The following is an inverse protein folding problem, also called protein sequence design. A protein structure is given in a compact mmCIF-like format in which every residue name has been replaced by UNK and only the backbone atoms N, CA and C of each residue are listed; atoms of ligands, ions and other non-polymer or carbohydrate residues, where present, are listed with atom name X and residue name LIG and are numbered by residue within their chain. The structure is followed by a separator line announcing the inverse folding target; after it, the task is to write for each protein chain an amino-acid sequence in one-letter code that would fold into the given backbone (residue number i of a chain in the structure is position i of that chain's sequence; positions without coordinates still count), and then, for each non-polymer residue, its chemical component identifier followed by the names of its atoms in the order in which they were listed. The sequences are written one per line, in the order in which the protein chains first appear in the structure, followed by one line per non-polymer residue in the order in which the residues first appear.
data_IF_809674802599
#
_entry.id   IF_809674802599
#
_cell.length_a   1.000
_cell.length_b   1.000
_cell.length_c   1.000
_cell.angle_alpha   90.00
_cell.angle_beta   90.00
_cell.angle_gamma   90.00
#
_symmetry.space_group_name_H-M   'P 1'
#
loop_
_entity.id
_entity.type
_entity.pdbx_description
1 polymer ?
#
# COMPACT_ATOMS: atom_id res chain seq x y z
N UNK A 1 34.39 28.62 -50.21
CA UNK A 1 33.96 30.28 -50.06
C UNK A 1 32.94 30.38 -50.35
N UNK A 2 32.04 30.56 -49.87
CA UNK A 2 30.61 31.55 -49.95
C UNK A 2 29.86 30.75 -51.27
N UNK A 3 28.82 30.63 -50.50
CA UNK A 3 27.08 30.44 -51.29
C UNK A 3 26.19 30.81 -50.67
N UNK A 4 25.80 31.87 -51.10
CA UNK A 4 24.55 32.43 -50.65
C UNK A 4 23.17 32.44 -51.13
N UNK A 5 22.53 31.50 -50.60
CA UNK A 5 20.87 31.40 -51.53
C UNK A 5 20.28 32.36 -51.08
N UNK A 6 19.18 32.47 -52.61
CA UNK A 6 18.58 34.15 -52.43
C UNK A 6 16.92 33.45 -51.33
N UNK A 7 16.81 34.52 -51.27
CA UNK A 7 14.93 35.17 -50.36
C UNK A 7 13.81 34.70 -51.89
N UNK A 8 13.21 33.91 -51.73
CA UNK A 8 11.82 34.19 -52.92
C UNK A 8 10.58 34.90 -51.84
N UNK A 9 10.17 35.93 -52.18
CA UNK A 9 9.21 36.82 -51.98
C UNK A 9 8.23 36.41 -53.10
N UNK A 10 6.98 35.83 -52.75
CA UNK A 10 5.95 36.08 -53.77
C UNK A 10 4.43 36.69 -53.44
N UNK A 11 3.88 37.64 -54.28
CA UNK A 11 2.73 38.46 -52.82
C UNK A 11 2.11 37.94 -54.33
N UNK A 12 0.74 38.67 -54.20
CA UNK A 12 -0.57 39.13 -55.11
C UNK A 12 -1.32 37.44 -54.67
N UNK A 13 -2.69 37.38 -54.24
CA UNK A 13 -3.74 38.51 -54.16
C UNK A 13 -4.75 37.98 -54.95
N UNK A 14 -5.80 37.21 -54.17
CA UNK A 14 -7.59 37.79 -54.75
C UNK A 14 -8.51 36.77 -54.15
N UNK A 15 -9.11 37.40 -53.05
CA UNK A 15 -10.68 37.95 -52.71
C UNK A 15 -11.00 36.47 -52.60
N UNK A 16 -12.05 36.48 -50.92
CA UNK A 16 -13.18 36.24 -51.17
C UNK A 16 -13.33 36.97 -49.41
N UNK A 17 -14.60 38.03 -49.62
CA UNK A 17 -15.38 38.52 -48.16
C UNK A 17 -16.27 37.51 -48.13
N UNK A 18 -16.69 37.34 -46.36
CA UNK A 18 -17.56 37.16 -46.05
C UNK A 18 -17.73 37.29 -44.34
N UNK A 19 -18.59 37.99 -44.45
CA UNK A 19 -19.38 38.67 -42.99
C UNK A 19 -19.51 37.83 -41.40
N UNK A 20 -19.41 38.17 -40.41
CA UNK A 20 -19.75 37.23 -39.24
C UNK A 20 -21.22 37.66 -39.17
N UNK A 21 -21.97 36.21 -38.91
CA UNK A 21 -23.33 36.32 -38.22
C UNK A 21 -23.21 36.36 -36.66
N UNK A 22 -24.32 37.07 -36.69
CA UNK A 22 -24.61 37.88 -34.80
C UNK A 22 -25.69 36.39 -34.83
N UNK A 23 -25.44 36.59 -33.36
CA UNK A 23 -26.65 35.64 -32.50
C UNK A 23 -28.35 36.03 -32.55
N UNK A 24 -28.95 35.05 -32.72
CA UNK A 24 -30.45 34.81 -32.34
C UNK A 24 -31.29 33.53 -32.16
N UNK A 25 -32.14 33.14 -31.44
CA UNK A 25 -32.72 32.47 -30.35
C UNK A 25 -33.03 31.24 -30.68
N UNK A 26 -32.72 30.16 -29.69
CA UNK A 26 -33.48 29.07 -30.09
C UNK A 26 -34.58 28.51 -27.96
N UNK A 27 -35.88 28.44 -28.07
CA UNK A 27 -36.67 28.51 -27.30
C UNK A 27 -36.63 27.90 -25.88
N UNK A 28 -37.23 28.60 -25.11
CA UNK A 28 -38.21 28.30 -23.61
C UNK A 28 -38.94 26.76 -23.74
N UNK A 29 -38.71 26.11 -22.70
CA UNK A 29 -39.59 25.96 -21.81
C UNK A 29 -39.28 24.64 -20.96
N UNK A 30 -39.28 24.51 -19.50
CA UNK A 30 -40.04 24.38 -18.69
C UNK A 30 -39.21 24.60 -17.16
N UNK A 31 -39.61 25.51 -16.09
CA UNK A 31 -39.63 24.77 -14.78
C UNK A 31 -40.06 23.95 -14.23
N UNK A 32 -39.77 22.97 -13.51
CA UNK A 32 -40.25 22.05 -12.31
C UNK A 32 -39.03 22.08 -11.14
N UNK A 33 -38.98 23.16 -10.56
CA UNK A 33 -37.28 22.56 -9.19
C UNK A 33 -38.53 22.07 -8.26
N UNK A 34 -38.11 20.58 -7.93
CA UNK A 34 -38.69 20.52 -6.85
C UNK A 34 -37.38 19.14 -5.83
N UNK A 35 -36.72 19.98 -5.01
CA UNK A 35 -36.66 19.23 -3.71
C UNK A 35 -35.84 17.72 -3.75
N UNK A 36 -34.67 17.66 -3.62
CA UNK A 36 -33.66 16.56 -3.26
C UNK A 36 -33.06 16.73 -1.69
N UNK A 37 -32.98 18.30 -0.65
CA UNK A 37 -32.31 18.65 0.07
C UNK A 37 -33.22 19.17 1.15
N UNK A 38 -34.26 18.28 1.49
CA UNK A 38 -34.84 18.43 2.77
C UNK A 38 -34.97 17.00 3.49
N UNK A 39 -34.14 16.32 4.05
CA UNK A 39 -33.96 15.32 4.87
C UNK A 39 -33.09 15.15 5.51
N UNK A 40 -32.78 15.68 6.73
CA UNK A 40 -31.36 15.54 7.88
C UNK A 40 -31.29 17.26 8.52
N UNK A 41 -32.17 17.75 8.75
CA UNK A 41 -32.48 18.02 10.11
C UNK A 41 -33.30 17.90 11.04
N UNK A 42 -33.45 16.78 11.87
CA UNK A 42 -33.75 16.78 13.20
C UNK A 42 -32.56 16.69 13.80
N UNK A 43 -32.73 18.10 14.90
CA UNK A 43 -32.04 18.23 16.24
C UNK A 43 -32.17 16.87 17.19
N UNK A 44 -31.13 16.48 17.41
CA UNK A 44 -31.32 15.39 18.46
C UNK A 44 -31.93 16.43 20.01
N UNK A 45 -32.85 15.84 20.19
CA UNK A 45 -33.76 16.79 21.11
C UNK A 45 -32.63 16.18 22.71
N UNK A 46 -31.92 17.03 23.52
CA UNK A 46 -30.98 16.66 24.44
C UNK A 46 -32.11 16.42 25.44
N UNK A 47 -32.16 15.73 26.46
CA UNK A 47 -33.33 15.02 27.61
C UNK A 47 -32.49 16.51 28.36
N UNK A 48 -33.30 17.05 29.31
CA UNK A 48 -33.04 17.64 30.57
C UNK A 48 -32.71 16.96 31.84
N UNK A 49 -31.53 17.36 32.49
CA UNK A 49 -31.39 16.74 33.22
C UNK A 49 -32.37 16.18 34.34
N UNK A 50 -33.40 15.50 34.71
CA UNK A 50 -33.68 15.43 35.88
C UNK A 50 -32.88 15.45 37.15
N UNK A 51 -33.35 16.17 38.14
CA UNK A 51 -33.00 16.48 39.49
C UNK A 51 -32.76 15.21 40.41
N UNK A 52 -31.58 15.04 40.59
CA UNK A 52 -31.30 13.44 41.48
C UNK A 52 -31.13 14.37 43.05
N UNK A 53 -32.08 13.84 43.54
CA UNK A 53 -31.62 13.93 45.24
C UNK A 53 -30.82 13.40 45.78
N UNK A 54 -29.48 13.88 46.56
CA UNK A 54 -28.55 13.28 47.23
C UNK A 54 -29.06 13.06 48.69
N UNK A 55 -29.26 11.68 49.22
CA UNK A 55 -29.60 11.19 50.41
C UNK A 55 -28.37 12.12 51.57
N UNK A 56 -27.65 12.17 52.50
CA UNK A 56 -27.27 13.24 53.56
C UNK A 56 -26.77 11.78 53.62
N UNK A 57 -25.54 12.15 54.51
CA UNK A 57 -23.92 10.91 55.18
C UNK A 57 -24.90 10.73 56.45
N UNK A 58 -24.77 9.32 56.96
CA UNK A 58 -24.76 8.55 58.31
C UNK A 58 -22.98 7.78 58.37
N UNK A 59 -22.95 8.10 59.45
CA UNK A 59 -21.53 7.83 59.53
C UNK A 59 -21.44 6.30 60.32
N UNK A 60 -20.90 5.33 59.07
CA UNK A 60 -20.10 3.90 60.23
C UNK A 60 -18.89 4.05 61.19
N UNK A 61 -19.51 3.37 61.89
CA UNK A 61 -18.76 2.94 63.70
C UNK A 61 -18.16 1.88 63.42
N UNK A 62 -16.44 2.38 63.65
CA UNK A 62 -15.25 1.67 63.88
C UNK A 62 -15.27 0.75 64.77
N UNK A 63 -15.54 -1.10 65.24
CA UNK A 63 -14.29 -1.07 66.11
C UNK A 63 -13.35 -1.52 66.02
N UNK A 64 -12.63 -1.43 67.25
CA UNK A 64 -11.05 -1.71 67.52
C UNK A 64 -11.14 -3.58 68.22
N UNK A 65 -10.13 -3.79 67.72
CA UNK A 65 -9.26 -4.88 67.80
C UNK A 65 -9.60 -6.00 69.14
N UNK A 66 -9.45 -7.51 68.47
CA UNK A 66 -9.06 -8.22 69.32
C UNK A 66 -7.49 -8.76 68.44
N UNK A 67 -6.79 -9.27 69.70
CA UNK A 67 -5.45 -9.90 69.32
C UNK A 67 -5.56 -11.31 69.49
N UNK A 68 -4.86 -12.11 68.48
CA UNK A 68 -4.52 -13.55 68.10
C UNK A 68 -3.46 -13.77 68.18
N UNK A 69 -2.52 -14.03 69.03
CA UNK A 69 -1.13 -14.43 69.29
C UNK A 69 -0.88 -15.96 68.20
N UNK A 70 0.21 -16.02 67.52
CA UNK A 70 0.46 -17.51 66.98
C UNK A 70 2.30 -17.04 66.66
N UNK A 71 2.92 -18.41 67.15
CA UNK A 71 4.17 -18.22 67.65
C UNK A 71 4.57 -18.69 66.50
N UNK A 72 6.35 -17.93 66.61
CA UNK A 72 7.57 -17.72 66.13
C UNK A 72 7.96 -19.45 65.25
N UNK A 73 8.20 -19.13 63.94
CA UNK A 73 9.14 -19.93 63.21
C UNK A 73 9.70 -19.28 62.36
N UNK A 74 10.90 -20.14 61.89
CA UNK A 74 12.33 -19.19 61.36
C UNK A 74 12.41 -18.68 59.86
N UNK A 75 13.35 -17.78 59.29
CA UNK A 75 13.11 -17.29 58.45
C UNK A 75 13.12 -18.13 57.25
N UNK A 76 12.26 -18.30 55.92
CA UNK A 76 12.62 -18.42 54.96
C UNK A 76 13.07 -17.06 54.11
N UNK A 77 14.29 -17.27 53.16
CA UNK A 77 14.50 -16.19 52.46
C UNK A 77 13.96 -15.41 51.16
N UNK A 78 13.20 -14.15 51.03
CA UNK A 78 12.64 -13.71 49.80
C UNK A 78 13.99 -13.45 49.12
N UNK A 79 14.08 -14.20 47.19
CA UNK A 79 14.82 -13.56 46.37
C UNK A 79 13.52 -12.34 45.97
N UNK A 80 14.53 -10.96 45.73
CA UNK A 80 13.86 -10.03 45.22
C UNK A 80 13.20 -10.38 43.85
N UNK A 81 11.70 -9.67 43.52
CA UNK A 81 11.65 -9.72 42.54
C UNK A 81 12.07 -8.31 41.58
N UNK A 82 12.92 -8.81 40.73
CA UNK A 82 13.44 -7.95 39.90
C UNK A 82 12.35 -7.86 38.60
N UNK A 83 11.76 -6.86 38.10
CA UNK A 83 11.24 -6.78 36.81
C UNK A 83 11.59 -7.81 35.31
N UNK A 84 11.36 -8.80 35.08
CA UNK A 84 11.52 -9.55 33.99
C UNK A 84 10.77 -8.82 32.76
N UNK A 85 11.76 -8.30 31.99
CA UNK A 85 11.27 -7.73 30.92
C UNK A 85 12.12 -8.09 29.74
N UNK A 86 12.18 -9.07 29.27
CA UNK A 86 13.08 -9.57 27.82
C UNK A 86 12.33 -11.04 27.36
N UNK A 87 11.02 -10.70 26.98
CA UNK A 87 10.47 -11.82 26.47
C UNK A 87 11.13 -12.67 24.36
N UNK A 88 11.77 -14.01 25.28
CA UNK A 88 12.48 -13.88 23.92
C UNK A 88 10.81 -14.68 22.42
N UNK A 89 11.11 -14.06 21.61
CA UNK A 89 11.14 -13.79 20.40
C UNK A 89 9.78 -15.40 19.86
N UNK A 90 10.74 -16.33 20.35
CA UNK A 90 10.27 -18.14 20.43
C UNK A 90 8.85 -18.45 21.83
N UNK A 91 9.11 -17.48 22.83
CA UNK A 91 7.83 -17.50 23.43
C UNK A 91 7.02 -16.45 23.63
N UNK A 92 7.09 -15.39 22.70
CA UNK A 92 5.94 -14.75 22.10
C UNK A 92 5.56 -15.42 21.38
N UNK A 93 6.25 -16.47 20.06
CA UNK A 93 5.70 -17.36 18.79
C UNK A 93 4.68 -18.28 19.96
N UNK A 94 5.20 -18.91 20.37
CA UNK A 94 4.68 -19.84 21.32
C UNK A 94 2.92 -19.68 22.13
N UNK A 95 2.82 -18.83 22.35
CA UNK A 95 2.08 -18.19 23.12
C UNK A 95 0.63 -17.55 22.13
N UNK A 96 1.23 -17.40 20.81
CA UNK A 96 0.62 -17.04 19.71
C UNK A 96 -0.31 -18.35 19.12
N UNK A 97 0.85 -19.52 19.00
CA UNK A 97 0.26 -20.49 18.55
C UNK A 97 0.06 -21.76 19.63
N UNK A 98 0.17 -21.74 20.69
CA UNK A 98 -1.04 -21.82 21.81
C UNK A 98 -2.36 -21.59 21.87
N UNK A 99 -2.82 -20.04 21.58
CA UNK A 99 -4.17 -19.64 21.51
C UNK A 99 -4.43 -20.02 20.02
N UNK A 100 -4.09 -19.97 19.33
CA UNK A 100 -4.63 -20.54 18.12
C UNK A 100 -4.42 -22.13 17.72
N UNK A 101 -3.90 -22.84 18.43
CA UNK A 101 -4.03 -24.57 18.39
C UNK A 101 -4.82 -24.79 19.33
N UNK A 102 -5.40 -23.54 20.99
CA UNK A 102 -6.08 -23.98 21.81
C UNK A 102 -7.37 -23.74 20.94
N UNK A 103 -7.69 -22.92 20.13
CA UNK A 103 -9.01 -22.75 19.02
C UNK A 103 -9.29 -23.88 18.23
N UNK A 104 -8.15 -24.27 17.39
CA UNK A 104 -8.53 -25.42 16.93
C UNK A 104 -8.56 -26.58 17.39
N UNK A 105 -8.06 -26.95 18.64
CA UNK A 105 -8.57 -27.80 19.41
C UNK A 105 -9.58 -27.99 19.80
N UNK A 106 -10.51 -27.05 20.53
CA UNK A 106 -11.40 -26.22 20.63
C UNK A 106 -12.53 -26.02 19.98
N UNK A 107 -12.26 -26.41 18.72
CA UNK A 107 -13.61 -25.97 17.37
C UNK A 107 -13.79 -25.02 17.86
N UNK A 108 -12.62 -23.46 18.21
CA UNK A 108 -13.50 -22.32 18.25
C UNK A 108 -13.03 -20.99 17.25
N UNK A 109 -14.01 -20.35 16.82
CA UNK A 109 -14.17 -19.91 16.37
C UNK A 109 -13.63 -18.08 16.41
N UNK A 110 -12.72 -17.12 15.83
CA UNK A 110 -11.81 -16.32 15.98
C UNK A 110 -12.96 -15.22 15.35
N UNK A 111 -13.36 -14.30 15.99
CA UNK A 111 -13.74 -13.22 15.11
C UNK A 111 -13.36 -12.02 14.62
N UNK A 112 -13.62 -11.39 13.33
CA UNK A 112 -12.60 -10.49 12.53
C UNK A 112 -11.60 -9.05 13.47
N UNK A 113 -11.97 -9.09 14.93
CA UNK A 113 -10.99 -8.28 15.78
C UNK A 113 -9.82 -8.82 16.18
N UNK A 114 -10.22 -10.24 16.67
CA UNK A 114 -9.28 -11.13 17.22
C UNK A 114 -8.02 -11.65 16.12
N UNK A 115 -9.06 -11.55 15.34
CA UNK A 115 -8.13 -12.65 14.09
C UNK A 115 -7.15 -11.73 13.74
N UNK A 116 -7.42 -10.20 13.20
CA UNK A 116 -6.54 -9.19 13.39
C UNK A 116 -5.41 -8.72 13.83
N UNK A 117 -5.72 -8.82 15.53
CA UNK A 117 -4.65 -8.59 16.40
C UNK A 117 -3.80 -10.03 16.39
N UNK A 118 -4.67 -11.57 16.12
CA UNK A 118 -3.12 -12.49 15.95
C UNK A 118 -2.37 -12.31 14.92
N UNK A 119 -2.90 -11.73 13.77
CA UNK A 119 -2.18 -11.88 12.23
C UNK A 119 -1.59 -10.70 12.48
N UNK A 120 -1.50 -9.40 12.79
CA UNK A 120 -0.48 -7.79 13.44
C UNK A 120 0.58 -8.65 14.61
N UNK A 121 -0.27 -9.71 15.12
CA UNK A 121 1.09 -10.05 16.09
C UNK A 121 2.40 -11.32 15.32
N UNK A 122 2.03 -12.08 14.23
CA UNK A 122 2.45 -12.43 13.88
C UNK A 122 3.44 -11.88 12.58
N UNK A 123 2.68 -11.08 11.87
CA UNK A 123 3.97 -9.73 11.65
C UNK A 123 4.71 -9.09 12.08
N UNK A 124 4.45 -9.09 13.54
CA UNK A 124 5.55 -8.31 14.13
C UNK A 124 6.28 -9.35 15.16
N UNK A 125 6.45 -10.39 15.22
CA UNK A 125 7.28 -11.47 14.65
C UNK A 125 8.53 -11.77 13.70
N UNK A 126 7.90 -11.93 12.95
CA UNK A 126 8.74 -11.41 11.36
C UNK A 126 9.36 -10.47 11.33
N UNK A 127 8.63 -9.28 11.45
CA UNK A 127 9.73 -8.16 12.04
C UNK A 127 10.59 -7.78 12.73
N UNK A 128 10.98 -9.38 13.90
CA UNK A 128 11.88 -8.50 14.90
C UNK A 128 12.79 -10.09 14.52
N UNK A 129 12.69 -10.48 13.19
CA UNK A 129 13.70 -12.03 12.66
C UNK A 129 12.86 -13.41 12.99
N UNK A 130 11.72 -13.47 13.43
CA UNK A 130 11.07 -14.70 13.46
C UNK A 130 11.12 -15.01 12.32
N UNK A 131 11.40 -16.89 12.43
CA UNK A 131 10.96 -17.65 10.92
C UNK A 131 9.59 -17.14 10.34
N UNK A 132 9.52 -16.68 9.35
CA UNK A 132 8.23 -16.87 8.19
C UNK A 132 7.54 -18.06 7.68
N UNK A 133 8.56 -19.03 7.54
CA UNK A 133 7.72 -20.89 6.98
C UNK A 133 6.83 -21.06 8.43
N UNK A 134 6.71 -20.49 9.74
CA UNK A 134 6.13 -20.96 10.84
C UNK A 134 5.26 -19.89 11.04
N UNK A 135 5.08 -18.85 11.19
CA UNK A 135 4.29 -17.89 11.03
C UNK A 135 3.16 -17.95 10.03
N UNK A 136 3.60 -18.68 8.95
CA UNK A 136 2.95 -18.62 7.87
C UNK A 136 2.08 -20.12 7.85
N UNK A 137 2.83 -20.46 9.12
CA UNK A 137 1.93 -21.98 8.73
C UNK A 137 0.73 -21.58 10.04
N UNK A 138 1.00 -20.75 11.36
CA UNK A 138 -0.49 -20.27 12.07
C UNK A 138 -0.67 -19.27 11.53
N UNK A 139 -0.37 -18.41 10.58
CA UNK A 139 -1.73 -17.46 9.66
C UNK A 139 -2.50 -18.22 9.24
N UNK A 140 -1.95 -18.98 8.30
CA UNK A 140 -3.26 -20.61 7.40
C UNK A 140 -4.52 -20.87 8.38
N UNK A 141 -4.09 -20.83 9.79
CA UNK A 141 -4.94 -21.43 10.31
C UNK A 141 -6.07 -20.68 11.32
N UNK A 142 -4.76 -19.56 11.01
CA UNK A 142 -5.88 -18.32 11.48
C UNK A 142 -7.84 -17.67 10.37
N UNK A 143 -7.45 -17.89 9.39
CA UNK A 143 -7.44 -17.72 8.33
C UNK A 143 -9.30 -18.65 8.23
N UNK A 144 -8.44 -19.86 8.64
CA UNK A 144 -9.22 -21.21 9.15
C UNK A 144 -10.25 -21.02 9.75
N UNK A 145 -10.11 -20.67 11.15
CA UNK A 145 -10.44 -20.34 11.83
C UNK A 145 -12.03 -18.93 12.23
N UNK A 146 -11.61 -18.38 10.82
CA UNK A 146 -12.45 -17.20 11.04
C UNK A 146 -13.16 -16.71 10.16
N UNK A 147 -14.34 -17.55 10.59
CA UNK A 147 -15.65 -17.50 9.48
C UNK A 147 -16.40 -16.04 8.87
N UNK A 148 -16.09 -14.94 9.59
CA UNK A 148 -16.76 -13.90 9.30
C UNK A 148 -15.62 -13.37 8.29
N UNK A 149 -14.43 -13.86 7.95
CA UNK A 149 -13.42 -13.41 6.79
C UNK A 149 -13.93 -13.66 5.60
N UNK A 150 -14.82 -15.22 5.62
CA UNK A 150 -16.15 -15.83 4.58
C UNK A 150 -17.37 -14.84 4.31
N UNK A 151 -17.95 -14.03 5.48
CA UNK A 151 -19.12 -12.90 5.29
C UNK A 151 -18.75 -12.01 4.41
N UNK A 152 -17.85 -11.28 4.13
CA UNK A 152 -17.00 -10.63 3.30
C UNK A 152 -17.54 -11.16 1.85
N UNK A 153 -16.77 -12.45 1.84
CA UNK A 153 -16.77 -13.72 0.76
C UNK A 153 -18.17 -13.94 0.99
N UNK A 154 -19.80 -13.90 0.78
CA UNK A 154 -20.52 -14.47 -0.13
C UNK A 154 -19.69 -14.76 -1.86
N UNK A 155 -18.50 -15.22 -1.70
CA UNK A 155 -18.36 -15.65 -2.83
C UNK A 155 -17.60 -16.41 -2.33
N UNK A 156 -17.63 -17.86 -2.45
CA UNK A 156 -16.97 -19.02 -2.32
C UNK A 156 -15.36 -18.55 -2.74
N UNK A 157 -14.34 -19.09 -1.87
CA UNK A 157 -13.41 -18.92 -2.45
C UNK A 157 -13.24 -20.33 -3.65
N UNK A 158 -13.63 -19.89 -5.00
CA UNK A 158 -13.31 -20.67 -5.78
C UNK A 158 -11.47 -20.99 -5.99
N UNK A 159 -11.21 -21.88 -5.88
CA UNK A 159 -9.73 -21.78 -6.68
C UNK A 159 -9.73 -20.39 -7.10
N UNK A 160 -8.83 -19.69 -6.50
CA UNK A 160 -8.79 -18.47 -7.26
C UNK A 160 -8.26 -18.78 -8.79
N UNK A 161 -9.41 -18.34 -9.46
CA UNK A 161 -9.25 -18.74 -10.96
C UNK A 161 -8.19 -17.79 -11.82
N UNK A 162 -7.02 -17.69 -10.81
CA UNK A 162 -5.94 -16.74 -11.37
C UNK A 162 -6.21 -16.92 -12.86
N UNK A 163 -6.18 -15.70 -13.69
CA UNK A 163 -6.17 -15.37 -14.84
C UNK A 163 -4.35 -15.80 -15.85
N UNK A 164 -4.37 -16.90 -16.34
CA UNK A 164 -3.38 -17.49 -17.00
C UNK A 164 -2.84 -16.23 -18.27
N UNK A 165 -3.16 -15.42 -18.14
CA UNK A 165 -2.57 -14.57 -19.45
C UNK A 165 -1.88 -13.09 -18.23
N UNK A 166 -1.47 -12.41 -19.80
CA UNK A 166 -0.52 -11.31 -18.80
C UNK A 166 -1.65 -10.19 -18.69
N UNK A 167 -1.77 -9.34 -17.15
CA UNK A 167 -2.18 -8.02 -17.22
C UNK A 167 -2.24 -7.01 -18.21
N UNK A 168 -3.19 -6.55 -18.35
CA UNK A 168 -3.14 -5.19 -19.49
C UNK A 168 -3.23 -3.95 -18.38
N UNK A 169 -2.08 -3.52 -18.53
CA UNK A 169 -2.02 -1.77 -18.16
C UNK A 169 -2.90 -0.84 -18.27
N UNK A 170 -3.84 -0.19 -18.10
CA UNK A 170 -4.89 0.31 -18.67
C UNK A 170 -4.84 2.12 -17.94
N UNK A 171 -4.38 1.97 -17.03
CA UNK A 171 -4.08 3.39 -16.50
C UNK A 171 -2.81 3.85 -16.73
N UNK A 172 -2.60 5.23 -16.83
CA UNK A 172 -1.22 5.76 -16.46
C UNK A 172 -0.86 5.34 -15.39
N UNK A 173 0.78 5.12 -14.55
CA UNK A 173 1.09 5.03 -13.11
C UNK A 173 1.62 6.60 -12.96
N UNK A 174 1.85 7.72 -13.20
CA UNK A 174 1.34 9.05 -12.99
C UNK A 174 0.76 10.19 -14.11
N UNK A 175 0.99 11.14 -14.22
CA UNK A 175 1.17 12.38 -14.84
C UNK A 175 2.16 12.27 -16.26
N UNK A 176 1.55 11.64 -16.98
CA UNK A 176 2.37 11.23 -18.08
C UNK A 176 3.49 12.62 -18.54
N UNK A 177 2.59 13.61 -18.86
CA UNK A 177 2.93 15.18 -19.06
C UNK A 177 4.10 15.40 -18.33
N UNK A 178 4.69 14.97 -16.86
CA UNK A 178 5.62 15.36 -16.18
C UNK A 178 6.89 14.62 -16.49
N UNK A 179 6.17 13.13 -17.22
CA UNK A 179 7.48 12.24 -17.22
C UNK A 179 8.37 12.83 -18.53
N UNK A 180 9.90 12.96 -18.20
CA UNK A 180 10.89 13.82 -19.07
C UNK A 180 11.59 12.61 -20.06
N UNK A 181 11.57 11.33 -19.29
CA UNK A 181 12.41 10.02 -19.87
C UNK A 181 11.79 8.98 -18.98
N UNK A 182 12.32 7.94 -19.39
CA UNK A 182 12.07 6.56 -18.36
C UNK A 182 13.19 5.47 -18.96
N UNK A 183 14.08 5.12 -17.69
CA UNK A 183 14.90 4.38 -17.79
C UNK A 183 14.53 2.99 -17.67
N UNK A 184 14.92 2.47 -18.74
CA UNK A 184 14.39 1.07 -19.19
C UNK A 184 15.16 0.37 -17.80
N UNK A 185 14.15 -1.07 -17.49
CA UNK A 185 14.80 -2.11 -16.38
C UNK A 185 15.84 -2.68 -17.05
N UNK A 186 16.87 -3.07 -16.27
CA UNK A 186 18.22 -3.67 -16.50
C UNK A 186 19.01 -2.85 -16.37
N UNK A 187 18.65 -1.68 -15.54
CA UNK A 187 20.38 -0.73 -15.34
C UNK A 187 21.23 -1.46 -14.31
N UNK A 188 22.44 -1.44 -14.61
CA UNK A 188 23.36 -2.07 -13.51
C UNK A 188 23.41 -1.59 -12.12
N UNK A 189 23.47 -2.56 -11.37
CA UNK A 189 23.71 -2.57 -10.11
C UNK A 189 24.02 -3.52 -9.01
N UNK A 190 24.83 -3.02 -7.92
CA UNK A 190 25.89 -4.38 -7.51
C UNK A 190 24.65 -5.42 -7.16
N UNK A 191 23.39 -5.50 -6.97
CA UNK A 191 22.75 -6.75 -7.15
C UNK A 191 22.59 -7.11 -8.70
N UNK A 192 23.13 -7.10 -9.57
CA UNK A 192 23.04 -6.92 -10.67
C UNK A 192 22.05 -6.46 -11.52
N UNK A 193 21.38 -6.47 -12.76
CA UNK A 193 20.52 -5.59 -13.27
C UNK A 193 19.36 -5.25 -12.43
N UNK A 194 18.78 -4.25 -12.34
CA UNK A 194 17.93 -3.86 -11.64
C UNK A 194 16.32 -4.10 -12.37
N UNK A 195 15.60 -4.52 -11.73
CA UNK A 195 14.56 -5.04 -12.40
C UNK A 195 13.09 -4.13 -12.66
N UNK A 196 13.65 -2.81 -11.93
CA UNK A 196 12.27 -1.91 -12.26
C UNK A 196 12.91 -0.60 -13.53
N UNK A 197 12.13 0.44 -13.76
CA UNK A 197 12.54 1.50 -14.23
C UNK A 197 13.10 2.72 -13.93
N UNK A 198 13.60 3.50 -14.00
CA UNK A 198 13.76 4.60 -13.15
C UNK A 198 12.80 6.18 -13.72
N UNK A 199 11.73 6.27 -13.80
CA UNK A 199 10.74 7.42 -14.09
C UNK A 199 11.04 9.28 -13.77
N UNK A 200 11.86 9.19 -14.71
CA UNK A 200 12.34 10.96 -14.37
C UNK A 200 11.56 11.97 -14.63
N UNK A 201 11.30 12.63 -13.79
CA UNK A 201 10.11 13.97 -13.51
C UNK A 201 10.89 14.91 -13.24
N UNK A 202 12.40 14.97 -12.65
CA UNK A 202 13.26 15.71 -12.58
C UNK A 202 12.49 16.70 -11.11
N UNK A 203 12.59 15.58 -10.04
CA UNK A 203 11.97 15.75 -8.65
C UNK A 203 10.70 16.86 -8.67
N UNK A 204 9.86 16.71 -10.05
CA UNK A 204 8.67 17.69 -9.13
C UNK A 204 8.02 16.82 -8.69
N UNK A 205 6.97 17.22 -8.12
CA UNK A 205 5.92 16.30 -7.11
C UNK A 205 4.35 15.93 -8.64
N UNK A 206 4.91 14.63 -8.12
CA UNK A 206 3.75 14.09 -9.26
C UNK A 206 3.05 13.32 -8.75
N UNK A 207 1.31 13.11 -9.40
CA UNK A 207 0.75 11.94 -8.82
C UNK A 207 1.15 10.68 -9.08
N UNK A 208 0.73 9.50 -8.08
CA UNK A 208 1.07 8.07 -8.76
C UNK A 208 -0.46 7.62 -8.57
N UNK A 209 -0.64 6.98 -9.67
CA UNK A 209 -2.27 5.99 -9.60
C UNK A 209 -1.46 4.50 -9.92
N UNK A 210 -2.62 3.98 -9.75
CA UNK A 210 -2.85 2.20 -10.13
C UNK A 210 -2.97 1.99 -11.75
N UNK A 211 -1.69 1.51 -12.13
CA UNK A 211 -1.78 1.28 -13.76
C UNK A 211 -3.12 0.12 -13.58
N UNK A 212 -3.42 -0.91 -12.91
CA UNK A 212 -4.40 -2.06 -13.10
C UNK A 212 -4.83 -2.06 -12.18
N UNK A 213 -5.64 -3.34 -11.97
CA UNK A 213 -6.60 -3.23 -10.65
C UNK A 213 -5.50 -4.13 -9.88
N UNK A 214 -5.48 -3.44 -8.74
CA UNK A 214 -4.62 -4.30 -7.67
C UNK A 214 -4.71 -4.28 -6.18
N UNK A 215 -4.24 -4.35 -5.47
CA UNK A 215 -4.43 -4.77 -3.85
C UNK A 215 -2.83 -4.56 -3.73
N UNK A 216 -3.02 -3.91 -2.51
CA UNK A 216 -1.91 -3.49 -1.52
C UNK A 216 -1.72 -5.29 -0.69
N UNK A 217 -0.26 -5.54 -1.17
CA UNK A 217 0.46 -6.86 -0.27
C UNK A 217 0.99 -6.89 0.55
N UNK A 218 2.67 -5.40 0.33
CA UNK A 218 3.24 -5.72 1.28
C UNK A 218 4.13 -4.28 0.75
N UNK A 219 5.58 -4.07 1.58
CA UNK A 219 6.01 -2.37 1.56
C UNK A 219 6.57 -2.70 2.67
N UNK A 220 7.66 -0.83 2.69
CA UNK A 220 8.33 -0.41 3.67
C UNK A 220 8.02 0.92 4.15
N UNK A 221 8.32 1.75 5.27
CA UNK A 221 8.52 2.35 5.20
C UNK A 221 10.13 3.02 5.59
N UNK A 222 10.89 3.45 5.37
CA UNK A 222 12.10 3.80 5.06
C UNK A 222 13.01 4.90 5.09
N UNK A 223 14.32 4.94 5.68
CA UNK A 223 14.96 5.95 4.89
C UNK A 223 16.70 5.32 4.49
N UNK A 224 17.38 5.84 3.78
CA UNK A 224 18.22 5.11 2.69
C UNK A 224 19.90 5.49 3.72
N UNK A 225 19.43 6.54 4.85
CA UNK A 225 20.38 6.58 6.01
C UNK A 225 19.76 7.43 6.85
N UNK A 226 20.14 8.06 8.70
CA UNK A 226 19.06 8.89 9.05
C UNK A 226 18.57 10.50 8.90
N UNK A 227 19.72 10.97 7.56
CA UNK A 227 19.48 12.19 7.46
C UNK A 227 18.74 12.40 5.98
N UNK A 228 18.44 11.24 5.54
CA UNK A 228 17.96 11.44 4.26
C UNK A 228 16.33 11.13 4.17
N UNK A 229 15.51 11.55 3.45
CA UNK A 229 14.08 11.70 3.64
C UNK A 229 13.34 10.62 3.25
N UNK A 230 12.18 10.50 4.35
CA UNK A 230 11.33 8.85 4.71
C UNK A 230 10.65 9.20 3.35
N UNK A 231 10.77 7.47 2.80
CA UNK A 231 9.99 7.05 1.49
C UNK A 231 9.24 5.50 1.72
N UNK A 232 8.75 5.12 1.41
CA UNK A 232 7.79 3.77 0.90
C UNK A 232 8.05 3.38 -0.22
N UNK A 233 8.66 1.96 0.03
CA UNK A 233 8.76 0.91 -0.89
C UNK A 233 6.92 0.11 -0.83
N UNK A 234 6.26 -0.27 -2.34
CA UNK A 234 5.35 -0.51 -1.93
C UNK A 234 4.74 -1.29 -3.24
N UNK A 235 4.56 -2.63 -2.91
CA UNK A 235 4.31 -3.80 -3.48
C UNK A 235 2.49 -4.21 -3.17
N UNK A 236 2.40 -4.18 -4.78
CA UNK A 236 0.77 -4.73 -5.42
C UNK A 236 0.59 -5.99 -5.46
N UNK A 237 -0.59 -6.74 -5.30
CA UNK A 237 -0.88 -7.73 -6.21
C UNK A 237 -1.62 -7.48 -7.57
N UNK A 238 -1.60 -7.79 -8.85
CA UNK A 238 -2.61 -7.84 -9.90
C UNK A 238 -3.46 -8.54 -9.48
N UNK A 239 -4.68 -7.76 -9.39
CA UNK A 239 -6.16 -8.52 -9.27
C UNK A 239 -6.64 -9.38 -10.04
N UNK A 240 -6.90 -10.74 -10.09
CA UNK A 240 -7.26 -11.92 -10.66
C UNK A 240 -5.81 -12.55 -11.47
N UNK A 241 -4.65 -11.80 -11.61
CA UNK A 241 -3.32 -12.22 -11.69
C UNK A 241 -2.56 -12.84 -10.49
N UNK A 242 -2.61 -13.87 -9.94
CA UNK A 242 -1.78 -14.38 -8.76
C UNK A 242 -0.49 -14.27 -9.07
N UNK A 243 0.14 -14.41 -10.24
CA UNK A 243 1.64 -14.10 -10.30
C UNK A 243 2.14 -13.12 -10.43
N UNK A 244 1.36 -11.86 -10.78
CA UNK A 244 1.68 -10.76 -11.01
C UNK A 244 1.93 -9.53 -9.99
N UNK A 245 2.99 -9.05 -9.53
CA UNK A 245 3.35 -7.82 -8.88
C UNK A 245 3.57 -6.60 -9.37
N UNK A 246 3.12 -5.72 -9.15
CA UNK A 246 3.72 -4.17 -8.86
C UNK A 246 4.42 -3.79 -7.75
N UNK A 247 5.57 -2.94 -8.62
CA UNK A 247 6.42 -2.05 -7.40
C UNK A 247 6.44 -0.71 -7.59
N UNK A 248 6.07 0.25 -6.89
CA UNK A 248 6.61 1.64 -6.56
C UNK A 248 7.26 1.66 -5.34
N UNK A 249 8.67 2.30 -5.83
CA UNK A 249 9.59 2.77 -4.49
C UNK A 249 9.82 4.24 -5.01
N UNK A 250 10.41 4.96 -4.29
CA UNK A 250 10.43 6.48 -3.89
C UNK A 250 9.17 7.22 -3.56
N UNK A 251 7.63 6.42 -2.99
CA UNK A 251 7.09 7.35 -3.10
C UNK A 251 6.93 8.38 -1.22
N UNK A 252 6.79 9.34 -1.22
CA UNK A 252 6.79 10.39 -0.20
C UNK A 252 5.01 10.52 0.61
N UNK A 253 4.43 10.42 -0.23
CA UNK A 253 3.34 10.92 0.15
C UNK A 253 2.18 10.21 -0.38
N UNK A 254 2.04 8.43 0.24
CA UNK A 254 0.78 7.50 -0.19
C UNK A 254 -0.49 8.49 0.80
N UNK A 255 -1.37 7.88 -0.11
CA UNK A 255 -2.98 8.31 0.64
C UNK A 255 -3.12 7.57 1.68
N UNK A 256 -3.95 7.75 2.99
CA UNK A 256 -3.85 7.58 3.93
C UNK A 256 -4.15 6.42 4.45
N UNK A 257 -5.31 5.80 3.22
CA UNK A 257 -5.39 4.18 3.35
C UNK A 257 -4.13 3.18 3.23
N UNK A 258 -3.00 3.34 2.41
CA UNK A 258 -2.00 2.54 2.85
C UNK A 258 -1.25 3.62 3.89
N UNK A 259 -0.77 4.46 4.25
CA UNK A 259 -0.11 5.09 5.37
C UNK A 259 -0.59 4.25 6.48
N UNK A 260 -1.57 3.75 6.86
CA UNK A 260 -2.46 3.31 7.99
C UNK A 260 -1.49 1.65 8.58
N UNK A 261 -0.85 1.50 7.28
CA UNK A 261 -0.70 0.36 7.19
C UNK A 261 0.75 -0.11 7.88
N UNK A 262 1.63 1.11 8.00
CA UNK A 262 3.26 1.19 8.18
C UNK A 262 3.16 1.23 9.43
N UNK A 263 4.48 1.17 10.01
CA UNK A 263 4.81 2.17 11.29
C UNK A 263 4.83 3.48 11.14
N UNK A 264 4.51 4.58 12.12
CA UNK A 264 5.17 5.74 11.93
C UNK A 264 6.31 6.18 11.92
N UNK A 265 7.16 5.41 12.14
CA UNK A 265 8.41 5.63 12.35
C UNK A 265 9.13 4.75 11.45
N UNK A 266 10.17 5.56 10.43
CA UNK A 266 11.03 4.78 9.00
C UNK A 266 11.63 3.73 9.63
N UNK A 267 11.98 2.94 9.24
CA UNK A 267 13.11 2.36 8.82
C UNK A 267 14.43 2.69 8.58
N UNK A 268 15.80 3.22 9.39
CA UNK A 268 17.06 3.65 8.71
C UNK A 268 17.67 2.16 7.98
N UNK A 269 18.03 2.48 6.73
CA UNK A 269 19.11 1.95 6.29
C UNK A 269 18.71 0.13 6.13
N UNK A 270 17.26 -0.36 6.29
CA UNK A 270 16.53 -1.47 5.98
C UNK A 270 15.33 -0.98 5.11
N UNK A 271 15.83 -1.71 4.07
CA UNK A 271 14.44 -1.93 3.25
C UNK A 271 13.99 -2.89 3.50
N UNK A 272 14.14 -3.83 4.13
CA UNK A 272 13.38 -5.29 4.23
C UNK A 272 11.67 -4.96 4.32
N UNK A 273 10.55 -5.53 3.36
CA UNK A 273 9.33 -5.50 3.26
C UNK A 273 8.67 -6.54 4.72
N UNK A 274 7.27 -5.79 5.33
CA UNK A 274 6.40 -6.20 5.61
C UNK A 274 5.43 -6.51 4.90
N UNK A 275 4.39 -7.97 5.02
CA UNK A 275 2.61 -7.39 4.43
C UNK A 275 1.95 -7.16 5.12
N UNK A 276 1.28 -6.41 4.72
CA UNK A 276 0.14 -5.32 5.22
C UNK A 276 -1.04 -6.29 5.98
N UNK A 277 -1.42 -5.53 6.45
CA UNK A 277 -2.45 -6.42 7.64
C UNK A 277 -3.60 -6.05 7.06
N UNK A 278 -4.05 -4.84 6.23
CA UNK A 278 -5.30 -4.41 5.43
C UNK A 278 -4.70 -4.48 4.44
N UNK A 279 -5.36 -5.33 3.42
CA UNK A 279 -5.15 -5.56 2.19
C UNK A 279 -6.56 -4.42 1.14
N UNK A 280 -5.61 -3.09 0.68
CA UNK A 280 -6.39 -2.21 0.33
C UNK A 280 -6.67 -2.80 -1.06
N UNK A 281 -7.84 -2.34 -1.81
CA UNK A 281 -7.69 -2.70 -2.85
C UNK A 281 -8.04 -1.69 -3.45
N UNK A 282 -7.47 -1.07 -5.27
CA UNK A 282 -7.42 -0.51 -5.77
C UNK A 282 -7.75 -0.61 -7.28
N UNK A 283 -8.69 -0.14 -8.11
CA UNK A 283 -9.06 0.01 -9.51
C UNK A 283 -8.12 1.53 -10.07
N UNK A 284 -7.93 0.54 -11.64
CA UNK A 284 -6.98 1.20 -12.34
C UNK A 284 -7.16 2.94 -12.77
N UNK A 285 -6.09 3.99 -12.52
CA UNK A 285 -6.96 5.14 -12.42
C UNK A 285 -7.16 5.41 -10.85
N UNK A 286 -7.17 5.28 -10.22
CA UNK A 286 -7.06 5.55 -8.94
C UNK A 286 -5.83 5.95 -8.08
N UNK A 287 -5.57 6.75 -7.52
CA UNK A 287 -4.71 8.25 -6.71
C UNK A 287 -4.16 6.85 -4.88
N UNK A 288 -2.74 6.97 -5.86
CA UNK A 288 -2.41 5.93 -4.24
C UNK A 288 -1.34 7.14 -3.46
N UNK A 289 -0.88 8.40 -3.93
CA UNK A 289 -0.32 9.50 -3.69
C UNK A 289 0.47 10.35 -4.62
N UNK A 290 1.68 10.71 -3.78
CA UNK A 290 2.41 11.54 -4.51
C UNK A 290 3.77 11.32 -4.14
N UNK A 291 4.82 11.65 -5.04
CA UNK A 291 6.20 11.39 -5.29
C UNK A 291 6.76 12.74 -5.90
N UNK A 292 7.69 13.08 -5.39
CA UNK A 292 8.96 13.99 -5.85
C UNK A 292 10.46 12.84 -6.50
N UNK A 293 10.28 11.75 -6.07
CA UNK A 293 11.19 10.69 -5.87
C UNK A 293 12.52 10.76 -5.41
N UNK A 294 13.66 10.02 -5.49
CA UNK A 294 14.81 10.14 -4.96
C UNK A 294 15.53 11.73 -4.87
N UNK A 295 15.74 12.53 -3.51
CA UNK A 295 15.90 13.59 -3.66
C UNK A 295 17.99 14.18 -4.40
N UNK A 296 18.19 12.72 -4.81
CA UNK A 296 19.49 12.87 -5.49
C UNK A 296 18.96 13.24 -6.72
N UNK A 297 18.36 12.24 -7.56
CA UNK A 297 18.32 11.95 -9.18
C UNK A 297 16.82 12.78 -9.50
N UNK A 298 15.81 12.76 -8.26
CA UNK A 298 14.36 13.67 -8.80
C UNK A 298 13.90 12.15 -9.88
N UNK A 299 14.01 11.52 -9.52
CA UNK A 299 13.41 9.96 -10.40
C UNK A 299 12.76 8.89 -9.57
N UNK A 300 11.83 8.14 -9.69
CA UNK A 300 11.16 6.88 -8.80
C UNK A 300 11.08 6.08 -9.68
N UNK A 301 11.15 4.85 -9.25
CA UNK A 301 10.66 3.60 -9.50
C UNK A 301 9.75 2.80 -9.63
N UNK A 302 9.70 2.19 -10.89
CA UNK A 302 7.97 1.37 -11.06
C UNK A 302 8.66 0.33 -12.11
N UNK A 303 8.41 -0.70 -11.27
CA UNK A 303 8.36 -2.41 -11.83
C UNK A 303 7.24 -3.08 -12.01
N UNK A 304 7.34 -4.63 -12.82
CA UNK A 304 6.30 -5.13 -13.02
C UNK A 304 6.84 -6.47 -13.21
N UNK A 305 6.32 -7.15 -12.45
CA UNK A 305 6.95 -8.41 -12.34
C UNK A 305 5.83 -9.90 -12.31
N UNK A 306 6.73 -10.70 -12.97
CA UNK A 306 5.74 -12.43 -13.46
C UNK A 306 6.39 -13.21 -12.32
N UNK A 307 6.07 -13.00 -11.29
CA UNK A 307 6.61 -14.71 -10.19
C UNK A 307 6.34 -15.39 -10.39
N UNK A 308 5.85 -15.80 -11.48
CA UNK A 308 5.07 -17.35 -11.75
C UNK A 308 6.82 -18.27 -12.37
N UNK A 309 7.70 -16.90 -12.57
CA UNK A 309 9.01 -17.78 -13.44
C UNK A 309 9.93 -17.17 -13.30
N UNK A 310 11.40 -17.48 -13.89
CA UNK A 310 12.53 -16.88 -13.92
C UNK A 310 12.23 -16.05 -15.25
N UNK A 311 12.72 -14.51 -15.46
CA UNK A 311 12.86 -13.68 -16.42
C UNK A 311 14.41 -13.21 -16.79
N UNK A 312 14.59 -12.59 -18.29
CA UNK A 312 15.21 -12.30 -19.20
C UNK A 312 16.71 -11.66 -18.13
N UNK A 313 16.32 -11.47 -16.54
CA UNK A 313 17.64 -10.84 -16.24
C UNK A 313 18.18 -11.63 -15.19
N UNK A 314 17.55 -12.77 -14.83
CA UNK A 314 18.09 -13.59 -14.14
C UNK A 314 19.75 -14.38 -14.93
N UNK A 315 19.73 -14.25 -16.05
CA UNK A 315 20.50 -14.77 -16.72
C UNK A 315 21.79 -13.92 -17.09
N UNK A 316 21.43 -12.45 -16.60
CA UNK A 316 22.70 -11.39 -16.11
C UNK A 316 23.03 -10.97 -14.85
N UNK A 317 22.59 -12.55 -13.86
CA UNK A 317 23.23 -12.54 -12.19
C UNK A 317 22.64 -11.18 -11.91
N UNK A 318 21.41 -10.72 -11.94
CA UNK A 318 20.20 -10.42 -11.14
C UNK A 318 19.64 -11.23 -9.88
N UNK A 319 19.50 -10.43 -8.66
CA UNK A 319 19.49 -11.33 -7.12
C UNK A 319 17.47 -10.61 -7.26
N UNK A 320 17.06 -11.34 -6.17
CA UNK A 320 15.84 -11.54 -5.66
C UNK A 320 14.68 -11.36 -6.67
N UNK A 321 13.53 -10.41 -6.56
CA UNK A 321 12.42 -10.32 -7.35
C UNK A 321 12.79 -9.36 -8.95
N UNK A 322 14.25 -9.26 -8.78
CA UNK A 322 14.28 -8.26 -9.87
C UNK A 322 14.94 -9.74 -11.20
N UNK A 323 15.27 -10.53 -10.66
CA UNK A 323 15.04 -11.62 -11.72
C UNK A 323 13.62 -11.80 -12.61
N UNK A 324 12.69 -11.45 -11.69
CA UNK A 324 10.95 -11.82 -12.85
C UNK A 324 10.44 -10.62 -13.27
N UNK A 325 11.55 -10.08 -13.20
CA UNK A 325 10.66 -8.98 -13.79
C UNK A 325 10.30 -9.00 -15.20
N UNK A 326 9.75 -8.26 -15.84
CA UNK A 326 9.13 -7.67 -17.66
C UNK A 326 9.19 -6.54 -17.73
N UNK A 327 9.14 -6.20 -18.98
CA UNK A 327 9.19 -4.79 -19.75
C UNK A 327 7.41 -4.24 -19.14
N UNK A 328 7.04 -3.78 -18.54
CA UNK A 328 6.18 -3.34 -18.07
C UNK A 328 5.80 -2.83 -19.03
N UNK A 329 6.24 -1.60 -19.49
CA UNK A 329 6.01 -0.77 -21.04
C UNK A 329 5.00 -1.87 -22.07
N UNK A 330 5.26 -2.88 -22.50
CA UNK A 330 4.96 -4.26 -23.19
C UNK A 330 3.29 -4.46 -22.87
N UNK A 331 2.96 -4.28 -21.90
CA UNK A 331 1.99 -4.46 -21.30
C UNK A 331 0.61 -3.76 -20.90
N UNK A 332 1.03 -1.91 -21.74
CA UNK A 332 -0.38 -1.74 -21.82
C UNK A 332 -0.71 -1.93 -23.39
N UNK A 333 -1.78 -1.18 -23.27
CA UNK A 333 -2.84 -1.26 -24.47
C UNK A 333 -1.90 -0.63 -25.78
N UNK A 334 -2.25 -0.91 -26.79
CA UNK A 334 -1.60 -0.16 -28.06
C UNK A 334 -0.62 0.81 -28.56
N UNK A 335 -1.83 1.67 -28.01
CA UNK A 335 -1.47 3.34 -28.16
C UNK A 335 -0.73 3.77 -26.78
N UNK A 336 -0.97 3.65 -25.62
CA UNK A 336 -0.05 3.71 -24.65
C UNK A 336 1.00 3.64 -24.30
N UNK A 337 1.43 2.10 -25.02
CA UNK A 337 2.46 0.99 -25.46
C UNK A 337 3.90 1.75 -26.13
N UNK A 338 3.07 2.70 -27.28
CA UNK A 338 3.87 3.38 -28.09
C UNK A 338 4.24 4.79 -27.99
N UNK A 339 3.26 4.96 -26.58
CA UNK A 339 3.46 6.76 -25.68
C UNK A 339 4.57 6.30 -24.72
N UNK A 340 4.89 5.14 -24.27
CA UNK A 340 5.74 4.63 -22.80
C UNK A 340 6.95 4.81 -23.90
N UNK A 341 7.25 3.95 -24.78
CA UNK A 341 8.00 3.47 -25.50
C UNK A 341 8.99 4.38 -26.31
N UNK A 342 8.57 6.09 -26.54
CA UNK A 342 9.07 6.75 -27.11
C UNK A 342 9.76 7.48 -25.34
N UNK A 343 9.84 7.27 -24.65
CA UNK A 343 10.35 7.73 -23.17
C UNK A 343 11.41 6.74 -22.91
N UNK A 344 11.28 5.54 -23.03
CA UNK A 344 12.56 4.26 -22.79
C UNK A 344 13.83 5.10 -23.25
N UNK A 345 14.80 4.74 -22.32
CA UNK A 345 16.18 4.60 -22.89
C UNK A 345 16.43 4.04 -21.80
N UNK A 346 18.41 3.56 -22.08
CA UNK A 346 19.23 2.91 -21.80
C UNK A 346 19.06 1.62 -21.72
N UNK A 347 19.52 0.36 -21.35
CA UNK A 347 19.52 -1.04 -21.31
C UNK A 347 18.36 -2.06 -21.96
N UNK A 348 18.27 -2.34 -22.89
CA UNK A 348 17.74 -3.12 -23.60
C UNK A 348 17.92 -4.80 -23.28
N UNK A 349 18.01 -5.00 -22.17
CA UNK A 349 17.83 -6.32 -21.79
C UNK A 349 16.36 -6.99 -21.47
N UNK A 350 15.58 -6.00 -21.14
CA UNK A 350 14.33 -6.54 -20.66
C UNK A 350 12.99 -5.52 -21.85
N UNK A 351 13.33 -4.52 -22.20
CA UNK A 351 12.67 -3.86 -23.21
C UNK A 351 13.42 -3.57 -24.35
N UNK A 352 12.38 -3.97 -25.57
CA UNK A 352 12.55 -3.62 -27.21
C UNK A 352 11.86 -2.14 -27.06
N UNK A 353 12.77 -1.41 -27.40
CA UNK A 353 11.95 -0.04 -28.28
C UNK A 353 13.59 0.52 -29.13
#
# INVERSE_FOLDING_TARGET
MKLAIALIIFSWALVNTFDLPQQHPVPDNQALSFNWFKQWRKKPSIPEPKSIVTPEHRPIVIPEHKTITIPKARPIVTPEHKPVTTTNLGQQFQLLEGEVMGAKQNKSLFNLEHANRILKDLVNLENKGYSKTETDKLRQIVYQLTPDFNKTSNTQPSSQNCIKANPTLIADITDFSKIQKITAPGTDSSEGPKGHSFVWTGGQRVPVYAPVDMVLDSGSYVKDNADAPAQYILWFLVKGYCDFQVKFDHIDEPIESIRQNFSSIPKIADSRGIYVANKVEFKAGQLLGYTKGNTSSGNWDFGLYDMSKEGLLAKYGSQGSHRNAVCWVDFYSSERKELYRRLLEGPKLLCSF
#
